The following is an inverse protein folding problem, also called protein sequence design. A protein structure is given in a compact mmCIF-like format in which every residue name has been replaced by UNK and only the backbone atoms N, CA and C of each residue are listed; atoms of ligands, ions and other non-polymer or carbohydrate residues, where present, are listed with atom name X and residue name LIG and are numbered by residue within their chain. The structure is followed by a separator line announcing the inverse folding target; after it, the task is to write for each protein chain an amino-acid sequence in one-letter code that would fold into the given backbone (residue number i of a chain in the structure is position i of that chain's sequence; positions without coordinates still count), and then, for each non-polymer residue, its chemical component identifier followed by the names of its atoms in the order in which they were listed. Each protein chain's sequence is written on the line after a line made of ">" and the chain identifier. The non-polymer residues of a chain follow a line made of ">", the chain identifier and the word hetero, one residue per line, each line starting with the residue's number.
data_IF_159702393548
#
_entry.id   IF_159702393548
#
_cell.length_a   1.000
_cell.length_b   1.000
_cell.length_c   1.000
_cell.angle_alpha   90.00
_cell.angle_beta   90.00
_cell.angle_gamma   90.00
#
_symmetry.space_group_name_H-M   'P 1'
#
loop_
_entity.id
_entity.type
_entity.pdbx_description
1 polymer ?
#
# COMPACT_ATOMS: atom_id res chain seq x y z
N UNK A 1 -3.78 -28.90 20.52
CA UNK A 1 -4.59 -27.59 20.47
C UNK A 1 -3.24 -26.65 21.57
N UNK A 2 -2.32 -25.43 20.67
CA UNK A 2 -1.82 -24.77 21.15
C UNK A 2 -2.40 -23.88 22.18
N UNK A 3 -1.93 -23.84 23.43
CA UNK A 3 -2.58 -23.34 24.79
C UNK A 3 -1.99 -21.73 24.57
N UNK A 4 -1.40 -21.40 23.79
CA UNK A 4 -0.60 -19.97 23.54
C UNK A 4 -1.22 -19.73 22.63
N UNK A 5 -1.89 -20.43 21.41
CA UNK A 5 -2.96 -19.64 20.28
C UNK A 5 -4.04 -19.39 21.15
N UNK A 6 -4.67 -19.66 22.36
CA UNK A 6 -5.68 -19.81 22.94
C UNK A 6 -5.65 -18.70 23.60
N UNK A 7 -4.49 -18.11 24.44
CA UNK A 7 -4.27 -17.56 25.04
C UNK A 7 -3.93 -15.54 24.58
N UNK A 8 -3.57 -15.96 23.41
CA UNK A 8 -3.66 -14.79 22.02
C UNK A 8 -4.97 -14.54 21.58
N UNK A 9 -5.97 -15.13 21.98
CA UNK A 9 -7.56 -15.31 21.58
C UNK A 9 -8.39 -14.60 22.55
N UNK A 10 -7.67 -15.08 23.66
CA UNK A 10 -8.50 -14.68 25.22
C UNK A 10 -8.19 -13.05 25.52
N UNK A 11 -6.77 -12.84 24.86
CA UNK A 11 -6.52 -11.83 25.52
C UNK A 11 -6.84 -10.10 24.36
N UNK A 12 -6.89 -11.19 23.01
CA UNK A 12 -7.42 -10.37 22.05
C UNK A 12 -9.12 -9.87 22.31
N UNK A 13 -9.58 -10.72 22.81
CA UNK A 13 -11.08 -10.83 23.48
C UNK A 13 -11.56 -9.80 24.55
N UNK A 14 -10.58 -9.52 24.96
CA UNK A 14 -10.53 -8.86 26.34
C UNK A 14 -10.17 -7.45 25.90
N UNK A 15 -9.70 -7.07 24.94
CA UNK A 15 -9.37 -5.67 24.12
C UNK A 15 -10.62 -5.25 23.39
N UNK A 16 -11.10 -6.21 22.71
CA UNK A 16 -11.86 -5.94 22.19
C UNK A 16 -13.64 -5.73 22.46
N UNK A 17 -13.17 -6.66 23.88
CA UNK A 17 -15.09 -6.85 24.00
C UNK A 17 -15.12 -5.77 24.96
N UNK A 18 -14.43 -4.50 25.50
CA UNK A 18 -14.74 -3.54 26.26
C UNK A 18 -14.63 -2.42 25.85
N UNK A 19 -15.33 -1.32 25.67
CA UNK A 19 -15.96 0.08 24.85
C UNK A 19 -14.73 0.68 24.60
N UNK A 20 -13.90 0.85 26.00
CA UNK A 20 -13.04 1.75 26.29
C UNK A 20 -11.84 1.59 25.28
N UNK A 21 -11.19 0.38 25.72
CA UNK A 21 -10.09 -0.49 25.40
C UNK A 21 -10.24 -0.56 23.54
N UNK A 22 -11.15 -1.22 23.32
CA UNK A 22 -11.64 -1.27 21.87
C UNK A 22 -11.45 -0.03 21.17
N UNK A 23 -12.12 1.47 22.01
CA UNK A 23 -11.38 2.70 20.83
C UNK A 23 -10.21 2.93 20.99
N UNK A 24 -9.56 2.54 21.81
CA UNK A 24 -8.01 3.05 21.70
C UNK A 24 -7.46 1.73 21.12
N UNK A 25 -7.69 0.70 20.98
CA UNK A 25 -7.55 -0.08 19.93
C UNK A 25 -7.67 0.42 18.46
N UNK A 26 -9.33 0.92 18.16
CA UNK A 26 -9.17 1.17 16.81
C UNK A 26 -8.71 2.43 16.44
N UNK A 27 -8.21 3.52 17.25
CA UNK A 27 -7.49 4.53 17.09
C UNK A 27 -6.09 3.81 16.54
N UNK A 28 -5.54 3.20 18.12
CA UNK A 28 -4.18 2.55 16.99
C UNK A 28 -4.31 2.47 15.67
N UNK A 29 -5.09 1.28 15.40
CA UNK A 29 -5.33 0.38 14.22
C UNK A 29 -5.07 1.66 13.18
N UNK A 30 -6.26 2.28 13.08
CA UNK A 30 -6.62 3.48 12.16
C UNK A 30 -5.02 4.53 11.94
N UNK A 31 -4.23 4.67 12.92
CA UNK A 31 -2.85 5.61 13.02
C UNK A 31 -1.61 4.55 12.30
N UNK A 32 -1.83 3.33 13.04
CA UNK A 32 -1.18 2.18 11.73
C UNK A 32 -1.60 2.22 10.57
N UNK A 33 -2.43 2.15 9.96
CA UNK A 33 -3.36 1.89 8.87
C UNK A 33 -2.86 3.30 8.13
N UNK A 34 -3.08 4.62 8.33
CA UNK A 34 -2.20 5.21 8.01
C UNK A 34 -1.10 5.60 7.49
N UNK A 35 -0.44 5.49 8.74
CA UNK A 35 1.11 5.05 7.97
C UNK A 35 1.29 4.06 6.83
N UNK A 36 0.75 2.76 7.31
CA UNK A 36 1.46 2.00 6.19
C UNK A 36 0.48 2.36 4.76
N UNK A 37 -0.74 2.42 4.84
CA UNK A 37 -1.04 3.04 3.40
C UNK A 37 -0.10 4.01 2.75
N UNK A 38 0.72 4.75 3.70
CA UNK A 38 1.48 6.18 3.39
C UNK A 38 0.61 7.25 2.63
N UNK A 39 1.53 8.44 2.33
CA UNK A 39 0.79 9.69 1.61
C UNK A 39 1.03 9.46 0.17
N UNK A 40 -0.36 9.79 -0.81
CA UNK A 40 0.05 9.71 -2.03
C UNK A 40 0.92 11.08 -2.77
N UNK A 41 2.20 11.31 -2.99
CA UNK A 41 2.66 12.71 -3.14
C UNK A 41 2.69 13.23 -4.85
N UNK A 42 2.12 12.58 -5.72
CA UNK A 42 1.83 13.05 -6.98
C UNK A 42 0.82 12.23 -7.76
N UNK A 43 0.22 12.84 -8.78
CA UNK A 43 -0.36 11.74 -9.79
C UNK A 43 0.42 11.62 -11.15
N UNK A 44 1.02 11.06 -11.62
CA UNK A 44 1.77 10.55 -12.59
C UNK A 44 1.36 10.09 -14.08
N UNK A 45 1.32 10.24 -15.01
CA UNK A 45 0.74 9.59 -16.15
C UNK A 45 1.42 8.61 -16.70
N UNK A 46 0.69 7.51 -17.06
CA UNK A 46 1.85 6.27 -17.11
C UNK A 46 2.12 6.52 -18.75
N UNK A 47 1.73 7.56 -19.59
CA UNK A 47 2.54 7.58 -20.84
C UNK A 47 3.76 8.40 -20.79
N UNK A 48 4.00 9.39 -19.03
CA UNK A 48 5.06 9.66 -18.95
C UNK A 48 6.24 9.08 -18.08
N UNK A 49 5.66 8.12 -18.13
CA UNK A 49 7.07 6.83 -17.41
C UNK A 49 7.73 6.15 -18.31
N UNK A 50 8.80 5.98 -18.19
CA UNK A 50 9.58 4.90 -19.12
C UNK A 50 9.30 3.65 -19.11
N UNK A 51 8.97 3.15 -20.04
CA UNK A 51 8.15 1.95 -20.33
C UNK A 51 9.80 1.02 -20.79
N UNK A 52 9.83 -0.03 -20.23
CA UNK A 52 10.63 -0.95 -20.26
C UNK A 52 10.22 -2.44 -20.86
N UNK A 53 10.22 -2.78 -22.34
CA UNK A 53 9.33 -3.99 -23.02
C UNK A 53 9.40 -4.94 -22.87
N UNK A 54 11.16 -5.18 -22.13
CA UNK A 54 11.85 -6.91 -21.95
C UNK A 54 11.06 -7.37 -20.45
N UNK A 55 10.76 -6.41 -19.97
CA UNK A 55 10.55 -6.47 -18.39
C UNK A 55 9.08 -6.36 -18.19
N UNK A 56 8.01 -5.58 -18.84
CA UNK A 56 6.32 -5.14 -19.15
C UNK A 56 6.73 -3.95 -17.77
N UNK A 57 7.87 -2.91 -17.59
CA UNK A 57 7.47 -2.43 -16.57
C UNK A 57 7.58 -0.98 -17.11
N UNK A 58 6.55 -0.35 -16.06
CA UNK A 58 6.98 1.74 -16.12
C UNK A 58 7.97 1.97 -15.17
N UNK A 59 8.51 2.93 -15.45
CA UNK A 59 9.63 3.27 -14.44
C UNK A 59 9.72 5.19 -14.42
N UNK A 60 9.50 5.49 -13.43
CA UNK A 60 9.80 6.93 -12.82
C UNK A 60 10.58 7.45 -11.84
N UNK A 61 11.71 8.52 -12.21
CA UNK A 61 12.14 9.11 -11.05
C UNK A 61 11.92 9.82 -9.27
N UNK A 62 12.37 9.11 -8.64
CA UNK A 62 11.75 9.69 -7.07
C UNK A 62 13.02 10.57 -6.67
N UNK A 63 12.11 11.72 -6.40
CA UNK A 63 12.98 13.04 -5.51
C UNK A 63 14.65 12.20 -4.61
N UNK A 64 14.59 11.04 -3.91
CA UNK A 64 14.94 10.32 -3.16
C UNK A 64 16.81 9.75 -3.99
N UNK A 65 16.19 9.72 -5.18
CA UNK A 65 17.65 9.10 -6.01
C UNK A 65 17.36 7.73 -6.33
N UNK A 66 16.28 6.72 -6.02
CA UNK A 66 15.80 5.77 -6.85
C UNK A 66 14.28 5.99 -7.62
N UNK A 67 13.77 4.80 -7.47
CA UNK A 67 12.45 4.93 -8.89
C UNK A 67 11.11 4.30 -7.96
N UNK A 68 10.25 5.11 -8.88
CA UNK A 68 8.43 4.49 -8.82
C UNK A 68 8.94 3.33 -9.95
N UNK A 69 8.31 1.84 -9.67
CA UNK A 69 8.30 0.87 -10.31
C UNK A 69 6.74 0.17 -10.85
N UNK A 70 6.51 -0.02 -11.53
CA UNK A 70 4.72 -0.69 -11.78
C UNK A 70 5.03 -1.92 -13.07
N UNK A 71 4.45 -2.99 -12.92
CA UNK A 71 4.59 -3.76 -13.59
C UNK A 71 3.30 -4.30 -14.59
N UNK A 72 3.35 -4.34 -15.61
CA UNK A 72 1.47 -5.12 -16.00
C UNK A 72 0.89 -5.89 -15.57
N UNK A 73 1.79 -6.70 -14.75
CA UNK A 73 1.23 -7.14 -13.69
C UNK A 73 0.10 -6.61 -12.63
N UNK A 74 0.65 -5.67 -11.82
CA UNK A 74 -0.11 -4.61 -11.37
C UNK A 74 -1.30 -4.13 -11.69
N UNK A 75 -1.12 -3.32 -13.05
CA UNK A 75 -1.97 -2.92 -13.52
C UNK A 75 -2.90 -3.50 -14.20
N UNK A 76 -2.99 -4.70 -14.80
CA UNK A 76 -4.16 -5.43 -14.45
C UNK A 76 -5.02 -6.04 -13.87
N UNK A 77 -4.44 -5.76 -11.98
CA UNK A 77 -4.98 -5.49 -11.46
C UNK A 77 -5.54 -4.82 -10.72
N UNK A 78 -5.49 -3.84 -10.97
CA UNK A 78 -6.30 -2.57 -10.90
C UNK A 78 -5.08 -1.62 -10.13
N UNK A 79 -3.82 -1.88 -9.44
CA UNK A 79 -2.82 -1.48 -8.80
C UNK A 79 -2.59 0.13 -9.39
N UNK A 80 -3.47 0.91 -8.58
CA UNK A 80 -3.34 2.49 -9.79
C UNK A 80 -2.18 2.98 -8.25
N UNK A 81 -2.18 2.76 -7.15
CA UNK A 81 -0.90 3.46 -6.08
C UNK A 81 0.41 2.19 -6.04
N UNK A 82 1.90 3.01 -6.66
CA UNK A 82 2.95 2.80 -6.24
C UNK A 82 3.78 3.33 -5.43
N UNK A 83 4.79 2.56 -4.47
CA UNK A 83 5.55 2.70 -3.75
C UNK A 83 7.03 3.18 -4.26
N UNK A 84 7.64 3.96 -3.91
CA UNK A 84 9.35 4.19 -3.91
C UNK A 84 9.95 3.10 -3.57
N UNK A 85 11.16 2.49 -4.18
CA UNK A 85 11.75 1.41 -4.07
C UNK A 85 12.98 1.53 -2.46
N UNK A 86 13.24 3.39 -2.48
CA UNK A 86 14.20 3.49 -2.02
C UNK A 86 13.43 4.61 -1.04
N UNK A 87 12.14 5.09 -0.62
CA UNK A 87 11.67 5.70 0.64
C UNK A 87 9.79 5.19 0.61
N UNK A 88 9.63 6.09 1.42
CA UNK A 88 8.27 5.76 2.30
C UNK A 88 6.75 6.74 1.48
N UNK A 89 7.70 7.47 0.11
CA UNK A 89 6.53 7.96 -1.03
C UNK A 89 6.10 6.86 -1.59
N UNK A 90 4.63 7.45 -2.07
CA UNK A 90 4.14 6.75 -3.01
C UNK A 90 3.66 8.37 -4.15
N UNK A 91 3.26 7.35 -5.28
CA UNK A 91 2.29 8.20 -6.34
C UNK A 91 1.42 7.53 -7.00
N UNK A 92 0.26 7.91 -7.24
CA UNK A 92 -0.78 7.27 -8.00
C UNK A 92 -0.48 7.41 -10.37
N UNK A 93 -0.46 6.37 -9.98
CA UNK A 93 -0.74 5.96 -11.90
C UNK A 93 -1.85 5.94 -12.22
N UNK A 94 -1.92 7.02 -13.50
CA UNK A 94 -3.03 7.33 -14.23
C UNK A 94 -2.61 6.75 -15.11
N UNK A 95 -3.47 5.51 -15.77
CA UNK A 95 -4.03 5.00 -17.18
C UNK A 95 -5.20 5.00 -18.03
N UNK A 96 -5.35 5.08 -18.83
CA UNK A 96 -6.69 4.35 -19.59
C UNK A 96 -7.04 2.93 -19.58
N UNK A 97 -7.43 2.07 -18.58
CA UNK A 97 -8.19 0.69 -19.10
C UNK A 97 -8.74 0.71 -20.47
N UNK A 98 -8.29 0.05 -21.39
CA UNK A 98 -8.97 0.12 -22.71
C UNK A 98 -10.16 -0.93 -22.57
N UNK A 99 -11.01 0.25 -22.26
CA UNK A 99 -12.77 -0.43 -22.12
C UNK A 99 -12.86 -1.34 -23.05
N UNK A 100 -12.78 -2.81 -22.82
CA UNK A 100 -13.52 -4.05 -23.42
C UNK A 100 -15.29 -4.08 -23.29
#
# INVERSE_FOLDING_TARGET
>A
MDEGRIQRVVEAWKVLGDVSSRAIYDQQLSERHRVERGVVSAEVDLDEMDHHEVSETWTCPCRCGQDYIVTLDDLEDGVDVVGCSGCSLRIRVLYEEAAT
#
